data_IF_942666838593
#
_entry.id   IF_942666838593
#
_cell.length_a   1.000
_cell.length_b   1.000
_cell.length_c   1.000
_cell.angle_alpha   90.00
_cell.angle_beta   90.00
_cell.angle_gamma   90.00
#
_symmetry.space_group_name_H-M   'P 1'
#
loop_
_entity.id
_entity.type
_entity.pdbx_description
1 polymer ?
#
# COMPACT_ATOMS: atom_id res chain seq x y z
N UNK A 1 23.70 0.48 -4.78
CA UNK A 1 22.73 0.19 -5.11
C UNK A 1 21.19 1.48 -4.46
N UNK A 2 20.27 1.32 -5.72
CA UNK A 2 19.75 2.58 -5.14
C UNK A 2 18.91 2.19 -3.38
N UNK A 3 18.68 2.71 -2.89
CA UNK A 3 17.68 3.03 -1.96
C UNK A 3 16.09 2.48 -2.15
N UNK A 4 15.24 1.77 -1.67
CA UNK A 4 13.96 1.65 -2.30
C UNK A 4 13.36 2.56 -1.03
N UNK A 5 12.46 2.97 -1.54
CA UNK A 5 11.76 4.23 -1.31
C UNK A 5 10.29 4.69 -1.91
N UNK A 6 9.55 4.59 -1.19
CA UNK A 6 7.76 4.82 -1.50
C UNK A 6 7.61 6.02 -1.80
N UNK A 7 6.91 6.66 -2.17
CA UNK A 7 6.41 7.98 -2.72
C UNK A 7 4.64 7.84 -1.90
N UNK A 8 4.15 9.13 -1.68
CA UNK A 8 2.57 9.09 -1.31
C UNK A 8 2.36 10.53 -0.81
N UNK A 9 0.81 10.40 0.02
CA UNK A 9 0.39 11.57 0.57
C UNK A 9 -0.53 11.10 1.67
N UNK A 10 -0.95 11.73 2.68
CA UNK A 10 -1.72 11.11 3.51
C UNK A 10 -3.35 12.00 3.37
N UNK A 11 -4.26 10.69 3.03
CA UNK A 11 -5.16 10.83 2.52
C UNK A 11 -6.42 11.74 3.56
N UNK A 12 -6.27 12.69 4.37
CA UNK A 12 -7.19 13.39 5.01
C UNK A 12 -8.55 13.29 4.97
N UNK A 13 -8.83 13.16 3.95
CA UNK A 13 -10.43 13.26 3.76
C UNK A 13 -10.67 12.53 2.16
N UNK A 14 -11.98 11.95 1.71
CA UNK A 14 -12.73 11.93 0.36
C UNK A 14 -11.59 12.50 -0.88
N UNK A 15 -12.15 13.67 -0.68
CA UNK A 15 -12.11 15.20 -1.24
C UNK A 15 -10.35 14.50 -1.85
N UNK A 16 -9.27 14.57 -0.73
CA UNK A 16 -7.78 14.09 -1.49
C UNK A 16 -7.69 12.97 -1.70
N UNK A 17 -8.28 11.36 -1.51
CA UNK A 17 -8.35 10.20 -2.26
C UNK A 17 -8.82 10.39 -3.41
N UNK A 18 -9.84 10.92 -3.89
CA UNK A 18 -10.21 11.41 -5.27
C UNK A 18 -9.17 11.96 -6.12
N UNK A 19 -8.29 13.10 -5.83
CA UNK A 19 -7.43 13.41 -6.18
C UNK A 19 -5.88 12.80 -5.92
N UNK A 20 -5.91 12.02 -5.45
CA UNK A 20 -4.50 11.05 -5.39
C UNK A 20 -5.05 9.95 -6.19
N UNK A 21 -5.81 9.54 -6.91
CA UNK A 21 -6.49 8.45 -7.80
C UNK A 21 -6.29 9.07 -9.42
N UNK A 22 -6.88 10.85 -9.01
CA UNK A 22 -6.55 10.98 -10.80
C UNK A 22 -4.70 11.45 -10.76
N UNK A 23 -4.25 11.66 -9.60
CA UNK A 23 -2.92 11.70 -9.80
C UNK A 23 -2.19 10.45 -10.39
N UNK A 24 -3.23 9.17 -10.85
CA UNK A 24 -2.82 7.42 -10.37
C UNK A 24 -2.29 6.74 -9.33
N UNK A 25 -2.69 7.19 -7.96
CA UNK A 25 -1.96 6.37 -7.20
C UNK A 25 -2.89 4.99 -6.68
N UNK A 26 -2.25 3.89 -7.09
CA UNK A 26 -2.78 2.22 -7.26
C UNK A 26 -2.96 1.72 -6.11
N UNK A 27 -2.47 2.41 -4.83
CA UNK A 27 -2.64 1.41 -3.68
C UNK A 27 -3.06 3.00 -2.26
N UNK A 28 -3.16 1.91 -1.74
CA UNK A 28 -3.26 2.93 -0.01
C UNK A 28 -3.08 1.87 1.03
N UNK A 29 -2.42 2.66 1.95
CA UNK A 29 -1.83 1.97 3.18
C UNK A 29 -2.30 2.53 4.44
N UNK A 30 -2.98 1.51 5.40
CA UNK A 30 -3.16 1.95 6.52
C UNK A 30 -1.89 1.79 7.66
N UNK A 31 -1.45 2.87 7.44
CA UNK A 31 0.07 2.84 8.33
C UNK A 31 -0.48 2.51 10.25
N UNK A 32 -1.66 2.25 10.68
CA UNK A 32 -1.81 2.00 11.97
C UNK A 32 -1.37 0.32 11.80
N UNK A 33 -2.19 -0.71 10.88
CA UNK A 33 -2.04 -1.77 10.52
C UNK A 33 -0.93 -2.27 10.02
N UNK A 34 -0.37 -1.50 8.93
CA UNK A 34 0.32 -1.25 7.42
C UNK A 34 -0.42 -2.03 6.37
N UNK A 35 -1.40 -2.52 6.55
CA UNK A 35 -1.90 -3.04 5.75
C UNK A 35 -2.12 -2.45 4.32
N UNK A 36 -1.65 -3.15 3.45
CA UNK A 36 -1.89 -2.61 1.78
C UNK A 36 -3.18 -3.05 1.33
N UNK A 37 -3.49 -1.97 0.51
CA UNK A 37 -4.32 -2.19 -0.61
C UNK A 37 -4.56 -1.68 -2.20
N UNK A 38 -5.19 -2.06 -2.92
CA UNK A 38 -4.57 -2.01 -4.14
C UNK A 38 -6.18 -1.05 -4.78
N UNK A 39 -5.79 -0.06 -5.26
CA UNK A 39 -6.52 1.05 -5.50
C UNK A 39 -7.18 0.69 -7.43
N UNK A 40 -8.25 0.21 -7.91
CA UNK A 40 -8.36 -0.04 -9.14
C UNK A 40 -8.97 1.54 -9.77
N UNK A 41 -9.40 1.52 -10.87
CA UNK A 41 -9.63 2.77 -11.55
C UNK A 41 -11.30 2.44 -11.44
N UNK A 42 -11.95 1.07 -10.99
CA UNK A 42 -13.02 0.43 -11.56
C UNK A 42 -13.79 0.58 -10.23
N UNK A 43 -13.05 1.17 -9.15
CA UNK A 43 -13.34 1.29 -7.72
C UNK A 43 -12.77 0.12 -6.72
N UNK A 44 -12.52 0.18 -5.58
CA UNK A 44 -11.92 -0.76 -4.80
C UNK A 44 -12.40 -2.14 -4.18
N UNK A 45 -11.58 -3.01 -4.48
CA UNK A 45 -12.05 -3.92 -4.61
C UNK A 45 -11.21 -4.65 -2.96
N UNK A 46 -11.65 -4.42 -2.17
CA UNK A 46 -11.68 -4.84 -0.80
C UNK A 46 -12.78 -5.13 0.43
N UNK A 47 -12.54 -5.94 1.35
CA UNK A 47 -13.71 -5.99 1.93
C UNK A 47 -14.09 -5.00 2.94
N UNK A 48 -13.47 -3.73 2.19
CA UNK A 48 -13.93 -2.60 3.59
C UNK A 48 -14.18 -1.59 2.45
N UNK A 49 -15.33 -1.03 2.37
CA UNK A 49 -15.63 -0.12 1.25
C UNK A 49 -15.54 1.13 2.09
N UNK A 50 -14.19 1.65 1.40
CA UNK A 50 -13.66 2.64 1.69
C UNK A 50 -14.09 4.22 1.45
N UNK A 51 -15.58 4.23 0.75
CA UNK A 51 -16.30 5.15 0.79
C UNK A 51 -17.30 5.08 2.18
N UNK A 52 -16.92 4.39 2.82
CA UNK A 52 -17.40 4.01 4.37
C UNK A 52 -16.35 4.16 5.34
N UNK A 53 -15.32 4.28 4.87
CA UNK A 53 -13.63 3.63 5.83
C UNK A 53 -13.53 5.49 6.45
N UNK A 54 -13.15 5.78 7.39
CA UNK A 54 -12.37 6.53 7.76
C UNK A 54 -10.95 7.03 7.24
N UNK A 55 -10.64 7.31 6.05
CA UNK A 55 -9.71 7.50 5.37
C UNK A 55 -8.99 8.88 6.00
N UNK A 56 -9.24 9.36 6.75
CA UNK A 56 -8.97 10.56 7.34
C UNK A 56 -7.10 9.95 7.84
N UNK A 57 -6.60 9.30 7.98
CA UNK A 57 -5.65 8.31 8.36
C UNK A 57 -4.45 8.00 7.16
N UNK A 58 -5.05 6.96 6.45
CA UNK A 58 -4.65 6.92 4.94
C UNK A 58 -3.39 7.23 4.79
N UNK A 59 -2.74 6.40 3.44
CA UNK A 59 -1.73 7.20 2.91
C UNK A 59 -1.61 6.27 1.54
N UNK A 60 -2.23 7.35 0.90
CA UNK A 60 -1.91 7.13 -0.73
C UNK A 60 -0.30 6.31 -1.28
N UNK A 61 -0.10 5.55 -2.18
CA UNK A 61 1.16 5.43 -2.29
C UNK A 61 0.78 5.55 -3.79
N UNK A 62 2.04 5.99 -4.70
CA UNK A 62 2.06 5.56 -5.97
C UNK A 62 2.86 5.06 -6.32
N UNK A 63 3.28 4.43 -7.76
CA UNK A 63 4.47 3.48 -7.81
C UNK A 63 5.90 3.83 -8.30
N UNK A 64 6.98 3.39 -6.91
CA UNK A 64 7.88 3.67 -7.07
C UNK A 64 9.46 3.75 -8.32
N UNK A 65 8.78 4.37 -9.46
CA UNK A 65 9.01 4.42 -10.49
C UNK A 65 8.57 3.41 -11.24
N UNK A 66 9.32 2.53 -12.25
CA UNK A 66 8.73 1.60 -12.64
C UNK A 66 8.32 0.16 -12.09
N UNK A 67 8.55 0.57 -10.37
CA UNK A 67 8.31 -0.73 -9.53
C UNK A 67 6.73 -0.27 -8.73
N UNK A 68 6.13 -1.27 -8.95
CA UNK A 68 4.47 -1.73 -8.29
C UNK A 68 4.83 -2.01 -6.75
N UNK A 69 3.90 -1.65 -5.67
CA UNK A 69 4.31 -1.42 -4.61
C UNK A 69 3.82 -2.96 -4.18
N UNK A 70 2.96 -3.35 -4.82
CA UNK A 70 2.63 -5.20 -4.18
C UNK A 70 3.66 -6.18 -4.97
N UNK A 71 4.69 -5.69 -5.37
CA UNK A 71 5.88 -6.72 -5.85
C UNK A 71 6.72 -6.76 -4.52
N UNK A 72 6.68 -5.78 -4.14
CA UNK A 72 7.75 -6.03 -2.89
C UNK A 72 7.04 -7.25 -1.72
N UNK A 73 8.06 -7.72 -1.10
CA UNK A 73 7.67 -8.63 -0.30
C UNK A 73 6.76 -8.16 0.75
N UNK A 74 5.43 -9.21 0.80
CA UNK A 74 5.01 -9.03 2.49
C UNK A 74 5.56 -9.19 3.58
N UNK A 75 5.28 -8.17 4.48
CA UNK A 75 6.16 -7.69 5.75
C UNK A 75 7.23 -6.62 5.40
N UNK A 76 7.05 -6.33 4.53
CA UNK A 76 8.72 -5.53 4.00
C UNK A 76 8.58 -4.01 4.64
N UNK A 77 9.46 -3.38 5.42
CA UNK A 77 9.37 -1.92 5.93
C UNK A 77 10.26 -1.37 5.11
N UNK A 78 9.54 -0.20 4.47
CA UNK A 78 9.94 0.59 3.46
C UNK A 78 9.98 2.43 3.85
N UNK A 79 10.56 2.74 3.87
CA UNK A 79 10.51 4.29 4.16
C UNK A 79 9.03 5.21 2.64
N UNK A 80 8.22 5.62 3.16
CA UNK A 80 7.48 6.55 2.43
C UNK A 80 8.04 7.98 2.99
N UNK A 81 8.20 8.63 1.55
CA UNK A 81 7.87 10.30 1.35
C UNK A 81 6.91 10.61 1.06
N UNK A 82 6.78 11.95 1.30
CA UNK A 82 5.76 12.52 0.97
C UNK A 82 6.08 13.32 -0.91
N UNK A 83 4.72 13.06 -1.43
CA UNK A 83 5.19 13.12 -2.89
C UNK A 83 5.59 14.82 -3.13
N UNK A 84 4.93 15.39 -2.27
CA UNK A 84 4.73 16.98 -2.53
C UNK A 84 6.04 17.86 -2.01
N UNK A 85 5.92 17.54 -0.45
CA UNK A 85 7.42 18.24 0.03
C UNK A 85 8.57 17.98 0.11
N UNK A 86 8.15 16.23 -0.74
CA UNK A 86 9.96 15.60 -0.08
C UNK A 86 10.39 15.44 0.86
N UNK A 87 9.63 15.21 2.21
CA UNK A 87 9.67 14.92 3.47
C UNK A 87 9.53 13.15 3.83
N UNK A 88 10.54 12.54 4.23
CA UNK A 88 9.89 11.51 5.08
C UNK A 88 8.45 11.49 5.58
N UNK A 89 7.52 11.01 5.29
CA UNK A 89 6.59 10.74 6.32
C UNK A 89 6.40 9.56 7.19
N UNK A 90 6.92 8.75 7.08
CA UNK A 90 7.71 7.21 8.07
C UNK A 90 8.14 6.69 7.72
N UNK A 91 8.13 5.08 8.35
CA UNK A 91 9.00 3.62 7.54
C UNK A 91 7.95 2.84 7.99
N UNK A 92 6.93 2.31 7.13
CA UNK A 92 5.95 1.83 7.44
C UNK A 92 6.26 0.07 6.76
N UNK A 93 5.78 -0.85 7.24
CA UNK A 93 5.57 -2.13 7.13
C UNK A 93 4.68 -2.44 6.30
N UNK A 94 4.67 -3.06 4.92
CA UNK A 94 3.80 -3.09 3.61
C UNK A 94 3.22 -4.66 3.87
N UNK A 95 1.65 -4.91 4.69
CA UNK A 95 0.99 -6.37 4.94
C UNK A 95 0.11 -5.99 4.14
N UNK A 96 -0.08 -6.93 3.34
CA UNK A 96 -0.77 -7.48 1.69
C UNK A 96 -2.36 -7.92 2.37
N UNK A 97 -2.62 -6.84 2.21
CA UNK A 97 -4.66 -7.45 2.60
C UNK A 97 -4.63 -8.43 1.93
N UNK A 98 -5.08 -9.80 2.46
CA UNK A 98 -5.56 -10.61 1.85
C UNK A 98 -6.57 -10.77 0.94
N UNK A 99 -7.66 -9.99 0.79
CA UNK A 99 -8.78 -9.80 -0.16
C UNK A 99 -8.02 -9.23 -1.41
N UNK A 100 -6.86 -8.21 -1.37
CA UNK A 100 -6.84 -7.63 -2.76
C UNK A 100 -5.55 -8.60 -3.62
N UNK A 101 -4.87 -9.11 -2.55
CA UNK A 101 -3.66 -10.22 -3.00
C UNK A 101 -3.92 -11.24 -2.41
N UNK A 102 -4.77 -12.60 -2.92
CA UNK A 102 -5.12 -13.55 -2.52
C UNK A 102 -4.20 -14.57 -2.04
N UNK A 103 -3.23 -14.38 -3.10
CA UNK A 103 -1.72 -15.13 -3.33
C UNK A 103 -0.68 -14.46 -2.87
N UNK A 104 -0.82 -13.83 -2.07
CA UNK A 104 0.34 -12.86 -1.03
C UNK A 104 0.78 -14.47 0.10
N UNK A 105 2.19 -15.10 0.07
CA UNK A 105 2.29 -15.84 0.90
C UNK A 105 2.14 -15.35 1.94
N UNK A 106 1.59 -16.24 3.16
CA UNK A 106 1.48 -15.97 4.24
C UNK A 106 2.92 -15.76 5.23
N UNK A 107 3.35 -14.59 6.22
CA UNK A 107 4.62 -14.59 6.82
C UNK A 107 4.28 -15.80 7.73
N UNK A 108 5.39 -17.13 7.12
CA UNK A 108 5.41 -17.91 8.20
C UNK A 108 5.56 -19.69 7.38
N UNK A 109 4.29 -19.41 6.29
CA UNK A 109 5.11 -20.93 5.07
C UNK A 109 6.36 -20.49 4.83
N UNK A 110 7.23 -21.27 5.46
CA UNK A 110 8.27 -21.87 5.03
C UNK A 110 7.92 -23.06 4.24
N UNK A 111 8.40 -23.58 3.10
CA UNK A 111 7.83 -24.64 2.74
C UNK A 111 8.08 -25.99 3.28
N UNK A 112 7.25 -26.51 4.53
CA UNK A 112 7.36 -27.56 4.76
C UNK A 112 7.04 -28.55 3.93
N UNK A 113 7.28 -29.31 3.18
CA UNK A 113 7.37 -30.24 1.96
C UNK A 113 8.60 -30.51 1.50
N UNK A 114 9.20 -31.91 1.82
CA UNK A 114 8.43 -33.23 2.51
C UNK A 114 7.78 -33.97 1.03
N UNK A 115 8.61 -34.98 0.69
CA UNK A 115 8.67 -35.35 -0.62
C UNK A 115 8.98 -35.48 -1.96
N UNK A 116 9.38 -36.13 -2.49
CA UNK A 116 9.90 -37.48 -2.35
C UNK A 116 11.33 -37.60 -2.24
#
# INVERSE_FOLDING_TARGET
MRQLSLYGTILRNLGLYTEAQKVGFEYVLNPNSGELHIVSTDGFWGSHNLAFADLGSFIGLTNVGEIPAHMFLDGMELPVWDLLTGEQVGMYRLNKCRHCFPNAAEPGTAADGGGM
#
